data_IF_200844162640
#
_entry.id   IF_200844162640
#
_cell.length_a   1.000
_cell.length_b   1.000
_cell.length_c   1.000
_cell.angle_alpha   90.00
_cell.angle_beta   90.00
_cell.angle_gamma   90.00
#
_symmetry.space_group_name_H-M   'P 1'
#
loop_
_entity.id
_entity.type
_entity.pdbx_description
1 polymer ?
#
# COMPACT_ATOMS: atom_id res chain seq x y z
N UNK A 1 -31.65 22.02 -24.58
CA UNK A 1 -30.79 21.63 -23.44
C UNK A 1 -31.40 22.66 -22.10
N UNK A 2 -31.29 21.84 -21.76
CA UNK A 2 -32.50 22.09 -20.35
C UNK A 2 -31.08 22.47 -19.01
N UNK A 3 -32.26 23.60 -18.07
CA UNK A 3 -30.62 24.04 -17.18
C UNK A 3 -30.15 22.99 -16.47
N UNK A 4 -30.94 21.82 -16.10
CA UNK A 4 -30.56 20.24 -15.39
C UNK A 4 -29.13 20.06 -16.43
N UNK A 5 -28.80 20.28 -17.85
CA UNK A 5 -27.82 19.52 -18.43
C UNK A 5 -26.98 20.61 -18.73
N UNK A 6 -27.11 21.92 -18.19
CA UNK A 6 -26.00 22.47 -17.92
C UNK A 6 -25.55 22.81 -16.91
N UNK A 7 -25.61 22.80 -15.86
CA UNK A 7 -25.72 21.93 -14.38
C UNK A 7 -24.49 20.79 -14.12
N UNK A 8 -25.21 20.35 -14.99
CA UNK A 8 -24.10 18.68 -15.00
C UNK A 8 -22.83 18.94 -16.15
N UNK A 9 -23.36 19.58 -16.75
CA UNK A 9 -21.62 19.78 -17.61
C UNK A 9 -20.51 20.96 -16.91
N UNK A 10 -20.84 21.79 -16.54
CA UNK A 10 -20.73 22.33 -15.56
C UNK A 10 -19.95 21.97 -13.94
N UNK A 11 -20.59 20.64 -13.66
CA UNK A 11 -19.45 20.07 -12.41
C UNK A 11 -18.74 18.94 -13.04
N UNK A 12 -19.26 18.34 -14.34
CA UNK A 12 -18.02 16.99 -15.05
C UNK A 12 -16.69 18.04 -15.42
N UNK A 13 -16.88 19.24 -15.76
CA UNK A 13 -15.97 20.50 -16.13
C UNK A 13 -14.77 20.72 -14.84
N UNK A 14 -15.14 20.81 -13.87
CA UNK A 14 -14.74 21.16 -12.30
C UNK A 14 -14.04 20.05 -12.30
N UNK A 15 -14.66 18.66 -12.18
CA UNK A 15 -13.55 17.25 -11.96
C UNK A 15 -12.57 17.47 -13.17
N UNK A 16 -12.77 17.47 -14.09
CA UNK A 16 -12.09 16.94 -15.11
C UNK A 16 -10.86 18.15 -15.15
N UNK A 17 -11.14 19.64 -14.66
CA UNK A 17 -9.89 19.91 -13.91
C UNK A 17 -9.06 19.46 -13.06
N UNK A 18 -9.85 18.88 -11.71
CA UNK A 18 -9.29 18.20 -10.73
C UNK A 18 -7.90 16.95 -11.25
N UNK A 19 -8.64 16.39 -12.15
CA UNK A 19 -8.17 15.38 -13.34
C UNK A 19 -7.12 15.76 -13.30
N UNK A 20 -6.80 16.46 -14.17
CA UNK A 20 -6.10 17.90 -15.07
C UNK A 20 -4.90 17.84 -13.56
N UNK A 21 -5.18 18.47 -13.13
CA UNK A 21 -4.32 19.12 -11.69
C UNK A 21 -3.49 18.09 -11.24
N UNK A 22 -3.97 16.66 -10.75
CA UNK A 22 -3.24 15.12 -10.26
C UNK A 22 -2.38 15.08 -11.61
N UNK A 23 -2.77 14.63 -13.09
CA UNK A 23 -2.01 14.62 -14.18
C UNK A 23 -0.58 15.02 -14.01
N UNK A 24 -0.54 16.30 -14.15
CA UNK A 24 0.49 17.49 -13.93
C UNK A 24 0.91 17.26 -12.53
N UNK A 25 0.57 16.99 -11.48
CA UNK A 25 1.52 16.46 -10.73
C UNK A 25 2.03 15.61 -10.56
N UNK A 26 1.45 14.61 -10.76
CA UNK A 26 2.06 13.46 -11.41
C UNK A 26 3.31 13.47 -12.30
N UNK A 27 2.69 14.14 -13.35
CA UNK A 27 4.02 14.02 -14.16
C UNK A 27 5.54 15.13 -13.55
N UNK A 28 5.25 16.09 -12.75
CA UNK A 28 6.52 16.85 -12.36
C UNK A 28 6.88 15.61 -11.64
N UNK A 29 6.24 14.91 -10.56
CA UNK A 29 6.71 13.88 -10.20
C UNK A 29 7.57 13.15 -10.45
N UNK A 30 7.12 12.48 -11.62
CA UNK A 30 7.66 11.38 -12.50
C UNK A 30 9.17 12.55 -13.03
N UNK A 31 9.24 13.45 -13.40
CA UNK A 31 9.73 14.48 -13.66
C UNK A 31 11.25 14.61 -12.43
N UNK A 32 10.81 14.79 -11.62
CA UNK A 32 11.84 15.24 -10.00
C UNK A 32 12.51 13.75 -9.83
N UNK A 33 11.66 12.59 -9.44
CA UNK A 33 12.29 11.48 -9.28
C UNK A 33 13.42 11.08 -10.69
N UNK A 34 13.32 10.99 -11.92
CA UNK A 34 14.02 11.28 -12.73
C UNK A 34 15.59 12.08 -12.69
N UNK A 35 15.40 13.23 -12.19
CA UNK A 35 16.67 13.86 -12.01
C UNK A 35 17.49 13.92 -11.04
N UNK A 36 15.95 13.57 -9.57
CA UNK A 36 16.93 13.66 -8.26
C UNK A 36 17.82 12.42 -7.74
N UNK A 37 18.88 12.60 -7.68
CA UNK A 37 19.98 10.96 -6.97
C UNK A 37 18.52 10.20 -6.02
N UNK A 38 19.07 8.98 -6.98
CA UNK A 38 17.87 8.03 -5.81
C UNK A 38 18.71 8.46 -4.34
N UNK A 39 17.39 7.61 -3.48
CA UNK A 39 18.04 7.73 -1.90
C UNK A 39 18.91 6.28 -1.54
N UNK A 40 19.58 6.49 -0.44
CA UNK A 40 20.56 5.47 -0.98
C UNK A 40 19.94 3.64 -0.28
N UNK A 41 18.77 4.18 0.70
CA UNK A 41 18.45 2.59 1.16
C UNK A 41 17.61 1.67 0.27
N UNK A 42 17.03 2.79 -0.78
CA UNK A 42 16.19 1.71 -1.78
C UNK A 42 17.46 1.08 -2.72
N UNK A 43 18.21 1.67 -3.00
CA UNK A 43 19.60 1.11 -3.83
C UNK A 43 19.89 0.09 -3.11
N UNK A 44 20.45 0.23 -1.66
CA UNK A 44 21.12 -0.75 -1.16
C UNK A 44 20.69 -2.30 -1.33
N UNK A 45 19.33 -2.18 -1.63
CA UNK A 45 18.50 -3.52 -1.34
C UNK A 45 18.28 -4.77 -2.38
N UNK A 46 19.06 -3.41 -3.32
CA UNK A 46 19.61 -4.64 -4.77
C UNK A 46 20.91 -5.23 -4.68
N UNK A 47 21.68 -4.55 -3.59
CA UNK A 47 23.27 -4.70 -3.57
C UNK A 47 23.53 -6.27 -3.27
N UNK A 48 22.92 -6.13 -2.05
CA UNK A 48 22.83 -7.68 -0.93
C UNK A 48 22.63 -9.09 -1.85
N UNK A 49 23.42 -9.56 -1.38
CA UNK A 49 23.87 -11.09 -1.61
C UNK A 49 23.31 -12.09 -0.98
N UNK A 50 22.81 -13.31 -1.01
CA UNK A 50 23.44 -14.15 -0.53
C UNK A 50 24.50 -15.26 -0.47
N UNK A 51 25.42 -14.97 -0.77
CA UNK A 51 26.92 -15.16 -1.10
C UNK A 51 27.78 -15.58 0.31
N UNK A 52 27.11 -14.86 1.52
CA UNK A 52 27.15 -14.75 2.68
C UNK A 52 26.39 -15.69 3.63
N UNK A 53 25.35 -15.86 3.00
CA UNK A 53 24.30 -16.71 4.04
C UNK A 53 22.92 -15.82 3.56
N UNK A 54 21.99 -16.58 3.88
CA UNK A 54 20.69 -15.75 4.09
C UNK A 54 20.43 -14.93 5.25
N UNK A 55 20.54 -13.57 4.48
CA UNK A 55 20.05 -12.63 5.23
C UNK A 55 18.49 -12.19 4.79
N UNK A 56 17.95 -11.36 5.89
CA UNK A 56 16.80 -10.79 5.58
C UNK A 56 16.43 -9.58 4.52
N UNK A 57 15.89 -9.69 3.90
CA UNK A 57 15.67 -7.99 2.84
C UNK A 57 16.58 -8.64 1.78
N UNK A 58 17.30 -9.50 1.30
CA UNK A 58 18.15 -9.97 0.37
C UNK A 58 17.66 -10.43 -1.27
N UNK A 59 16.09 -10.84 -1.15
CA UNK A 59 15.95 -11.47 -2.31
C UNK A 59 16.06 -11.02 -3.43
N UNK A 60 15.72 -9.21 -3.44
CA UNK A 60 16.00 -8.90 -4.62
C UNK A 60 17.15 -8.69 -5.16
N UNK A 61 18.28 -8.14 -4.22
CA UNK A 61 19.68 -8.23 -4.62
C UNK A 61 20.14 -9.74 -5.26
N UNK A 62 19.87 -10.74 -4.26
CA UNK A 62 20.04 -11.70 -4.69
C UNK A 62 19.65 -12.53 -6.59
N UNK A 63 18.39 -12.14 -6.79
CA UNK A 63 17.96 -11.94 -8.02
C UNK A 63 18.77 -11.38 -8.45
N UNK A 64 19.26 -9.97 -8.52
CA UNK A 64 20.14 -9.09 -9.60
C UNK A 64 21.68 -9.47 -9.70
N UNK A 65 22.05 -10.30 -8.94
CA UNK A 65 23.51 -11.24 -8.46
C UNK A 65 23.43 -12.17 -9.65
N UNK A 66 22.56 -12.93 -9.97
CA UNK A 66 22.35 -13.95 -11.14
C UNK A 66 22.39 -13.28 -12.39
N UNK A 67 22.40 -12.04 -13.05
CA UNK A 67 22.42 -11.41 -14.10
C UNK A 67 23.49 -10.45 -14.09
N UNK A 68 24.44 -9.20 -13.24
CA UNK A 68 24.72 -8.82 -13.07
C UNK A 68 25.86 -8.63 -11.87
N UNK A 69 27.32 -8.35 -11.58
CA UNK A 69 28.19 -7.68 -10.53
C UNK A 69 27.04 -6.65 -9.95
N UNK A 70 27.69 -5.58 -11.01
CA UNK A 70 27.81 -4.21 -11.24
C UNK A 70 26.23 -3.73 -11.43
N UNK A 71 25.74 -3.08 -10.16
CA UNK A 71 24.11 -2.86 -10.18
C UNK A 71 23.70 -1.33 -10.44
N UNK A 72 22.95 -1.01 -11.60
CA UNK A 72 22.97 0.24 -12.03
C UNK A 72 21.66 0.88 -10.82
N UNK A 73 21.90 2.36 -10.71
CA UNK A 73 21.32 2.99 -9.81
C UNK A 73 19.79 2.84 -10.08
N UNK A 74 19.74 2.86 -12.35
CA UNK A 74 18.76 3.23 -12.86
C UNK A 74 17.75 1.30 -12.64
N UNK A 75 18.12 0.39 -12.05
CA UNK A 75 17.56 -0.76 -11.75
C UNK A 75 16.13 -0.08 -11.00
N UNK A 76 16.27 0.81 -9.55
CA UNK A 76 15.82 0.75 -8.92
C UNK A 76 14.13 1.78 -9.74
N UNK A 77 14.58 2.62 -10.10
CA UNK A 77 13.71 3.42 -11.02
C UNK A 77 13.01 2.73 -11.86
N UNK A 78 13.52 2.19 -12.64
CA UNK A 78 12.91 0.89 -13.81
C UNK A 78 11.80 0.34 -13.16
N UNK A 79 12.36 -0.69 -12.11
CA UNK A 79 11.66 -1.41 -11.51
C UNK A 79 10.77 -0.55 -10.87
N UNK A 80 10.77 0.45 -9.83
CA UNK A 80 9.31 1.44 -8.91
C UNK A 80 8.75 1.46 -10.10
N UNK A 81 9.00 2.34 -11.02
CA UNK A 81 7.61 2.59 -11.97
C UNK A 81 7.51 1.78 -13.01
N UNK A 82 7.86 0.29 -13.26
CA UNK A 82 6.61 -0.72 -13.85
C UNK A 82 5.82 -1.12 -12.44
N UNK A 83 6.56 -1.51 -11.20
CA UNK A 83 6.03 -1.78 -9.95
C UNK A 83 4.11 -1.14 -9.96
N UNK A 84 4.49 0.65 -9.92
CA UNK A 84 3.40 1.48 -10.05
C UNK A 84 2.93 1.50 -11.08
N UNK A 85 2.88 1.14 -12.42
CA UNK A 85 2.01 0.95 -13.40
C UNK A 85 1.17 -0.32 -13.16
N UNK A 86 2.03 -1.33 -12.45
CA UNK A 86 1.19 -2.33 -12.26
C UNK A 86 0.47 -2.13 -11.47
N UNK A 87 0.27 -1.55 -10.37
CA UNK A 87 -0.52 -1.18 -9.22
C UNK A 87 -1.72 -0.62 -10.01
N UNK A 88 -1.35 0.77 -10.84
CA UNK A 88 -2.28 1.28 -10.95
C UNK A 88 -3.19 0.64 -11.94
N UNK A 89 -2.88 -0.19 -13.30
CA UNK A 89 -3.38 -0.76 -14.02
C UNK A 89 -4.86 -1.75 -13.06
N UNK A 90 -3.95 -2.52 -11.84
CA UNK A 90 -4.75 -3.53 -11.17
C UNK A 90 -5.87 -2.63 -10.48
N UNK A 91 -5.65 -1.85 -9.79
CA UNK A 91 -6.41 -0.71 -8.89
C UNK A 91 -7.20 0.19 -9.94
N UNK A 92 -7.03 0.59 -11.01
CA UNK A 92 -8.22 0.62 -12.41
C UNK A 92 -8.70 -0.77 -12.72
N UNK A 93 -8.37 -1.61 -12.70
CA UNK A 93 -9.21 -2.80 -12.97
C UNK A 93 -10.49 -3.11 -12.00
N UNK A 94 -9.64 -3.21 -10.41
CA UNK A 94 -10.93 -3.63 -9.21
C UNK A 94 -11.84 -2.16 -9.16
N UNK A 95 -10.82 -1.07 -9.29
CA UNK A 95 -12.54 0.30 -9.82
C UNK A 95 -13.70 -0.18 -10.54
N UNK A 96 -13.17 -0.39 -11.82
CA UNK A 96 -14.19 -0.85 -12.67
C UNK A 96 -14.51 -2.34 -12.55
N UNK A 97 -14.14 -3.05 -11.69
CA UNK A 97 -14.91 -3.99 -11.41
C UNK A 97 -15.97 -4.21 -10.38
N UNK A 98 -15.64 -2.59 -9.26
CA UNK A 98 -16.44 -2.81 -8.00
C UNK A 98 -17.47 -1.67 -8.49
N UNK A 99 -17.37 -0.33 -9.52
CA UNK A 99 -18.31 0.77 -9.46
C UNK A 99 -18.39 0.87 -10.85
N UNK A 100 -19.66 0.62 -10.77
CA UNK A 100 -20.85 0.98 -12.05
C UNK A 100 -21.66 2.53 -11.81
N UNK A 101 -20.85 3.34 -11.83
CA UNK A 101 -21.79 4.77 -11.52
C UNK A 101 -22.18 5.43 -12.55
N UNK A 102 -23.16 6.13 -12.24
CA UNK A 102 -22.71 7.35 -13.99
C UNK A 102 -21.18 8.05 -13.79
N UNK A 103 -21.27 8.87 -14.67
CA UNK A 103 -19.92 9.27 -15.16
C UNK A 103 -19.97 9.92 -14.42
N UNK A 104 -20.77 11.46 -13.46
CA UNK A 104 -20.00 12.19 -12.66
C UNK A 104 -19.57 11.73 -11.04
N UNK A 105 -20.82 10.46 -10.66
CA UNK A 105 -19.94 10.02 -9.94
C UNK A 105 -18.64 9.46 -9.16
N UNK A 106 -18.49 8.23 -11.10
CA UNK A 106 -17.61 7.53 -10.49
C UNK A 106 -15.98 9.02 -10.91
N UNK A 107 -16.26 10.05 -11.38
CA UNK A 107 -15.29 10.98 -11.54
C UNK A 107 -14.86 11.27 -10.64
N UNK A 108 -15.93 11.53 -9.58
CA UNK A 108 -16.00 12.15 -8.25
C UNK A 108 -14.77 11.34 -7.21
N UNK A 109 -15.60 9.97 -6.78
CA UNK A 109 -14.69 8.58 -6.54
C UNK A 109 -13.58 8.19 -7.03
N UNK A 110 -13.28 8.53 -8.27
CA UNK A 110 -11.84 8.54 -8.87
C UNK A 110 -11.33 9.16 -8.73
N UNK A 111 -11.46 11.19 -8.34
CA UNK A 111 -10.70 12.11 -8.36
C UNK A 111 -9.76 11.72 -6.44
N UNK A 112 -10.88 11.51 -5.52
CA UNK A 112 -10.45 10.75 -4.50
C UNK A 112 -9.55 9.67 -4.24
N UNK A 113 -9.86 8.83 -4.49
CA UNK A 113 -9.21 7.71 -4.98
C UNK A 113 -7.82 7.12 -5.64
N UNK A 114 -7.54 8.02 -6.68
CA UNK A 114 -6.28 7.50 -7.33
C UNK A 114 -5.37 9.52 -7.27
N UNK A 115 -6.92 10.34 -7.06
CA UNK A 115 -5.80 11.66 -6.83
C UNK A 115 -5.29 12.13 -4.99
N UNK A 116 -5.35 11.17 -4.38
CA UNK A 116 -5.52 11.61 -2.95
C UNK A 116 -4.01 11.29 -2.69
N UNK A 117 -3.52 11.82 -1.72
CA UNK A 117 -1.89 12.19 -1.37
C UNK A 117 -1.16 10.83 -0.68
N UNK A 118 -2.77 10.44 0.37
CA UNK A 118 -2.71 9.05 0.85
C UNK A 118 -2.09 7.74 0.14
N UNK A 119 -2.82 7.77 -1.22
CA UNK A 119 -3.01 6.29 -2.20
C UNK A 119 -1.95 6.58 -2.83
N UNK A 120 -2.25 6.73 -4.32
CA UNK A 120 -1.45 6.18 -5.45
C UNK A 120 -0.20 7.26 -5.50
N UNK A 121 -0.80 8.60 -5.27
CA UNK A 121 0.75 9.45 -5.26
C UNK A 121 1.77 9.33 -3.76
N UNK A 122 1.46 8.34 -2.55
CA UNK A 122 2.14 7.58 -2.23
C UNK A 122 3.43 6.60 -2.32
N UNK A 123 2.78 5.74 -3.10
CA UNK A 123 3.69 4.97 -4.14
C UNK A 123 5.11 5.74 -5.06
N UNK A 124 4.72 7.06 -5.97
CA UNK A 124 5.48 7.28 -6.94
C UNK A 124 6.33 8.28 -5.65
N UNK A 125 5.56 8.89 -4.35
CA UNK A 125 6.62 9.36 -3.43
C UNK A 125 7.53 8.28 -2.66
N UNK A 126 7.43 7.15 -2.88
CA UNK A 126 8.30 6.01 -2.57
C UNK A 126 8.37 5.33 -3.22
N UNK A 127 9.21 6.15 -4.52
CA UNK A 127 9.97 5.05 -5.87
C UNK A 127 10.92 4.17 -5.20
N UNK A 128 11.19 3.01 -4.89
CA UNK A 128 12.01 2.02 -5.17
C UNK A 128 11.86 1.32 -3.38
N UNK A 129 10.76 1.61 -2.87
CA UNK A 129 10.83 1.14 -1.74
C UNK A 129 9.47 -0.67 -2.42
N UNK A 130 9.53 -1.17 -1.00
CA UNK A 130 9.20 -2.43 -1.51
C UNK A 130 7.32 -2.31 -1.36
N UNK A 131 6.87 -1.34 -0.75
CA UNK A 131 5.58 -1.42 -0.23
C UNK A 131 4.30 -1.55 -0.98
N UNK A 132 4.68 -1.29 -2.56
CA UNK A 132 4.03 -1.46 -3.62
C UNK A 132 3.94 -2.53 -4.29
N UNK A 133 4.77 -3.46 -3.80
CA UNK A 133 4.60 -5.03 -4.21
C UNK A 133 3.55 -5.85 -3.22
N UNK A 134 3.18 -5.16 -1.77
CA UNK A 134 2.51 -5.70 -0.95
C UNK A 134 1.14 -5.41 -1.11
N UNK A 135 0.99 -4.30 -2.04
CA UNK A 135 -0.38 -3.90 -2.35
C UNK A 135 -1.02 -4.03 -4.03
N UNK A 136 0.11 -4.54 -4.89
CA UNK A 136 0.04 -5.62 -5.91
C UNK A 136 -0.48 -6.81 -5.50
N UNK A 137 -0.26 -7.68 -4.54
CA UNK A 137 -0.31 -8.99 -4.09
C UNK A 137 -1.46 -8.69 -3.45
N UNK A 138 -2.30 -7.76 -2.63
CA UNK A 138 -3.47 -7.43 -1.83
C UNK A 138 -4.35 -6.96 -3.29
N UNK A 139 -4.27 -6.31 -3.95
CA UNK A 139 -4.82 -6.20 -5.67
C UNK A 139 -5.09 -7.65 -6.20
N UNK A 140 -4.54 -8.11 -6.30
CA UNK A 140 -4.33 -9.91 -7.11
C UNK A 140 -5.05 -10.75 -5.80
N UNK A 141 -5.02 -10.63 -5.15
CA UNK A 141 -6.29 -11.27 -3.51
C UNK A 141 -7.44 -10.73 -4.21
N UNK A 142 -7.60 -9.28 -4.62
CA UNK A 142 -9.03 -8.45 -4.72
C UNK A 142 -9.36 -9.40 -6.06
N UNK A 143 -8.62 -9.58 -7.15
CA UNK A 143 -9.26 -10.17 -8.66
C UNK A 143 -9.28 -11.53 -8.76
N UNK A 144 -8.18 -12.19 -8.39
CA UNK A 144 -8.36 -13.57 -8.91
C UNK A 144 -9.22 -14.03 -8.74
N UNK A 145 -9.88 -15.28 -9.15
CA UNK A 145 -11.12 -16.09 -8.86
C UNK A 145 -10.65 -16.99 -7.59
N UNK A 146 -11.25 -17.00 -6.50
CA UNK A 146 -11.30 -17.85 -5.33
C UNK A 146 -10.97 -19.44 -5.59
N UNK A 147 -10.38 -19.78 -6.41
CA UNK A 147 -9.86 -21.73 -6.86
C UNK A 147 -8.74 -21.94 -5.60
N UNK A 148 -8.26 -23.15 -5.66
CA UNK A 148 -7.11 -23.83 -4.77
C UNK A 148 -5.63 -23.27 -5.20
N UNK A 149 -5.74 -23.14 -6.22
CA UNK A 149 -4.71 -22.44 -7.09
C UNK A 149 -4.44 -21.08 -6.37
N UNK A 150 -5.72 -20.49 -6.44
CA UNK A 150 -5.19 -18.39 -6.21
C UNK A 150 -4.48 -18.74 -4.33
N UNK A 151 -4.97 -19.36 -3.87
CA UNK A 151 -4.55 -19.54 -2.06
C UNK A 151 -3.08 -20.14 -2.12
N UNK A 152 -2.86 -20.90 -3.17
CA UNK A 152 -1.45 -21.31 -3.23
C UNK A 152 -0.34 -20.77 -3.75
N UNK A 153 -0.83 -19.36 -4.65
CA UNK A 153 -0.42 -18.65 -5.31
C UNK A 153 -0.40 -17.18 -4.44
N UNK A 154 -1.42 -16.84 -4.11
CA UNK A 154 -1.23 -15.78 -2.96
C UNK A 154 -0.48 -15.91 -1.97
N UNK A 155 -0.20 -17.25 -1.14
CA UNK A 155 0.65 -17.88 -0.06
C UNK A 155 1.98 -17.95 -0.64
N UNK A 156 2.66 -18.12 -1.78
CA UNK A 156 3.64 -18.45 -2.12
C UNK A 156 4.28 -16.80 -2.68
N UNK A 157 3.33 -15.46 -3.02
CA UNK A 157 3.70 -14.92 -3.23
C UNK A 157 4.20 -13.79 -1.99
N UNK A 158 2.78 -13.91 -0.87
CA UNK A 158 2.99 -12.99 0.60
C UNK A 158 4.64 -14.02 1.03
N UNK A 159 5.41 -15.06 0.66
CA UNK A 159 6.22 -15.63 1.10
C UNK A 159 7.61 -14.99 0.84
N UNK A 160 6.95 -14.29 -0.79
CA UNK A 160 8.29 -13.69 -1.63
C UNK A 160 8.28 -12.29 -0.84
N UNK A 161 7.22 -11.68 -0.52
CA UNK A 161 7.45 -10.69 0.27
C UNK A 161 7.99 -10.44 1.62
N UNK A 162 7.75 -11.70 2.17
CA UNK A 162 8.80 -11.91 3.38
C UNK A 162 9.99 -11.95 2.84
N UNK A 163 10.32 -12.04 1.93
CA UNK A 163 12.22 -12.35 2.07
C UNK A 163 12.33 -10.61 1.35
N UNK A 164 11.75 -10.11 0.63
CA UNK A 164 11.90 -8.79 0.36
C UNK A 164 12.26 -7.59 1.28
N UNK A 165 10.94 -8.25 1.90
CA UNK A 165 10.89 -6.95 3.00
C UNK A 165 9.87 -7.63 4.36
N UNK A 166 10.53 -8.07 5.61
CA UNK A 166 9.51 -8.54 6.55
C UNK A 166 8.50 -8.07 7.31
N UNK A 167 8.67 -5.90 7.32
CA UNK A 167 7.11 -5.32 7.95
C UNK A 167 5.94 -5.79 6.71
N UNK A 168 6.19 -6.58 6.09
CA UNK A 168 4.92 -6.94 5.14
C UNK A 168 3.87 -7.97 5.68
N UNK A 169 4.98 -8.77 6.79
CA UNK A 169 3.80 -9.62 8.06
C UNK A 169 2.92 -8.63 8.59
N UNK A 170 3.45 -7.26 8.42
CA UNK A 170 2.49 -6.62 9.75
C UNK A 170 1.61 -5.38 9.08
N UNK A 171 2.08 -5.17 8.14
CA UNK A 171 1.59 -4.23 6.88
C UNK A 171 -0.02 -4.88 5.99
N UNK A 172 1.25 -5.61 5.03
CA UNK A 172 0.11 -6.45 4.05
C UNK A 172 -0.50 -8.16 4.15
N UNK A 173 0.10 -8.28 4.66
CA UNK A 173 -0.08 -9.94 4.76
C UNK A 173 -1.66 -9.93 5.54
N UNK A 174 -2.23 -9.47 6.60
CA UNK A 174 -3.09 -9.24 7.95
C UNK A 174 -4.16 -8.71 6.25
N UNK A 175 -4.05 -7.64 5.66
CA UNK A 175 -5.33 -7.00 4.75
C UNK A 175 -5.69 -8.53 3.58
N UNK A 176 -4.13 -9.23 3.02
CA UNK A 176 -3.89 -10.04 1.75
C UNK A 176 -5.41 -11.37 2.44
N UNK A 177 -5.02 -11.61 3.60
CA UNK A 177 -5.52 -13.33 3.93
C UNK A 177 -6.95 -12.17 4.63
N UNK A 178 -7.49 -11.00 5.17
CA UNK A 178 -8.36 -10.32 5.57
C UNK A 178 -8.81 -10.28 3.81
N UNK A 179 -8.81 -10.20 3.15
CA UNK A 179 -9.36 -10.26 1.43
C UNK A 179 -9.94 -11.21 1.18
N UNK A 180 -8.89 -12.48 1.18
CA UNK A 180 -9.54 -13.90 0.91
C UNK A 180 -10.54 -14.32 1.50
N UNK A 181 -10.40 -14.10 3.23
CA UNK A 181 -11.49 -14.76 4.17
C UNK A 181 -12.80 -13.65 3.86
N UNK A 182 -13.20 -12.51 3.70
CA UNK A 182 -14.06 -11.74 3.30
C UNK A 182 -14.86 -12.33 2.52
N UNK A 183 -13.98 -12.22 1.09
CA UNK A 183 -13.96 -13.10 -0.06
C UNK A 183 -15.11 -14.38 -0.42
N UNK A 184 -14.17 -15.30 0.45
CA UNK A 184 -14.60 -16.66 0.63
C UNK A 184 -16.04 -16.55 1.59
N UNK A 185 -16.18 -16.06 2.63
CA UNK A 185 -17.28 -15.90 3.27
C UNK A 185 -18.33 -15.14 2.37
N UNK A 186 -18.17 -13.87 1.80
CA UNK A 186 -19.41 -13.18 0.50
C UNK A 186 -19.70 -13.91 -0.30
N UNK A 187 -18.62 -15.12 -0.87
CA UNK A 187 -19.43 -15.80 -2.04
C UNK A 187 -20.19 -17.29 -1.45
N UNK A 188 -20.05 -17.84 -0.07
CA UNK A 188 -20.77 -18.47 0.33
C UNK A 188 -21.78 -18.53 1.30
N UNK A 189 -22.32 -17.27 1.36
CA UNK A 189 -22.61 -17.07 2.88
C UNK A 189 -22.58 -17.35 4.02
N UNK A 190 -21.30 -18.08 4.15
CA UNK A 190 -20.83 -19.09 5.58
C UNK A 190 -19.58 -19.64 5.11
N UNK A 191 -18.26 -19.62 6.25
CA UNK A 191 -17.28 -20.41 6.34
C UNK A 191 -17.18 -21.54 5.76
N UNK A 192 -16.53 -21.99 4.40
CA UNK A 192 -16.33 -23.52 4.10
C UNK A 192 -14.99 -23.59 4.98
N UNK A 193 -14.98 -25.31 5.32
CA UNK A 193 -13.95 -25.46 6.35
C UNK A 193 -12.65 -25.72 5.47
N UNK A 194 -12.65 -25.57 3.92
CA UNK A 194 -11.61 -26.00 3.11
C UNK A 194 -11.09 -24.46 2.86
N UNK A 195 -11.80 -23.56 2.76
CA UNK A 195 -10.91 -22.14 2.59
C UNK A 195 -10.47 -21.89 3.80
N UNK A 196 -10.72 -22.23 5.31
CA UNK A 196 -10.64 -21.70 6.41
C UNK A 196 -9.34 -22.56 6.76
N UNK A 197 -9.12 -23.86 6.02
CA UNK A 197 -7.97 -24.47 6.46
C UNK A 197 -6.93 -24.39 5.28
N UNK A 198 -7.30 -23.47 4.61
CA UNK A 198 -6.00 -23.34 3.15
C UNK A 198 -5.94 -21.43 3.76
N UNK A 199 -6.05 -21.01 4.33
CA UNK A 199 -5.57 -19.64 4.76
C UNK A 199 -5.20 -19.94 6.39
N UNK A 200 -5.48 -20.32 7.08
CA UNK A 200 -5.40 -20.80 8.57
C UNK A 200 -3.64 -21.69 7.82
N UNK A 201 -3.78 -22.71 7.28
CA UNK A 201 -2.19 -23.16 6.98
C UNK A 201 -0.76 -22.62 6.53
N UNK A 202 -1.90 -21.43 5.16
CA UNK A 202 -0.58 -20.77 4.77
C UNK A 202 -0.25 -19.49 5.51
N UNK A 203 -1.60 -19.46 6.67
CA UNK A 203 -0.83 -18.51 7.50
C UNK A 203 0.22 -19.00 8.80
N UNK A 204 -0.16 -20.26 9.01
CA UNK A 204 0.81 -20.80 9.82
C UNK A 204 2.01 -20.95 9.77
N UNK A 205 2.27 -20.94 8.30
CA UNK A 205 3.88 -21.10 7.29
C UNK A 205 4.42 -20.07 7.31
N UNK A 206 3.58 -19.02 7.15
CA UNK A 206 4.28 -17.28 6.94
C UNK A 206 4.78 -16.54 8.48
N UNK A 207 3.90 -17.48 9.01
CA UNK A 207 4.03 -16.98 10.38
C UNK A 207 5.38 -17.60 11.34
N UNK A 208 5.89 -18.75 10.96
CA UNK A 208 6.82 -19.91 10.87
C UNK A 208 8.23 -19.68 10.24
N UNK A 209 7.78 -18.86 8.46
CA UNK A 209 8.82 -18.14 8.33
C UNK A 209 9.63 -17.17 8.42
N UNK A 210 8.10 -15.96 8.96
CA UNK A 210 8.48 -14.65 9.93
C UNK A 210 9.56 -15.01 11.09
N UNK A 211 9.25 -15.85 11.61
CA UNK A 211 9.76 -16.33 12.97
C UNK A 211 11.11 -16.74 12.31
N UNK A 212 11.78 -17.64 11.68
CA UNK A 212 12.61 -17.76 10.96
C UNK A 212 13.74 -17.11 10.66
N UNK A 213 12.96 -15.95 9.48
CA UNK A 213 13.61 -14.78 9.00
C UNK A 213 14.08 -14.09 10.06
N UNK A 214 13.37 -13.53 11.55
CA UNK A 214 13.79 -12.84 12.52
C UNK A 214 14.52 -13.28 13.27
N UNK A 215 14.47 -14.78 13.60
CA UNK A 215 15.62 -15.16 14.74
C UNK A 215 17.06 -15.44 13.93
N UNK A 216 17.22 -17.03 12.72
CA UNK A 216 18.00 -16.86 12.00
C UNK A 216 19.21 -16.08 10.75
N UNK A 217 18.14 -15.45 10.16
CA UNK A 217 18.72 -14.52 8.98
C UNK A 217 19.08 -12.99 9.20
N UNK A 218 19.40 -13.00 10.84
CA UNK A 218 20.25 -11.43 11.03
C UNK A 218 22.03 -11.80 10.52
N UNK A 219 22.24 -10.48 9.97
CA UNK A 219 23.78 -10.14 9.71
C UNK A 219 24.63 -11.07 10.34
N UNK A 220 25.45 -11.86 10.30
CA UNK A 220 26.51 -12.92 10.77
C UNK A 220 27.69 -11.98 10.95
N UNK A 221 28.56 -11.87 9.74
CA UNK A 221 29.39 -10.94 9.32
C UNK A 221 29.61 -9.99 10.01
N UNK A 222 31.11 -9.23 10.11
CA UNK A 222 31.58 -7.83 10.48
C UNK A 222 30.75 -6.74 9.42
N UNK A 223 30.52 -6.01 9.79
CA UNK A 223 29.84 -4.75 9.33
C UNK A 223 30.72 -3.74 7.74
N UNK A 224 31.58 -4.19 8.33
CA UNK A 224 32.99 -3.44 7.41
C UNK A 224 32.54 -4.39 6.32
N UNK A 225 32.75 -5.19 6.40
CA UNK A 225 33.17 -6.66 5.45
C UNK A 225 31.79 -6.78 4.28
N UNK A 226 30.57 -6.53 5.33
CA UNK A 226 29.01 -6.70 4.80
C UNK A 226 29.02 -4.97 3.50
N UNK A 227 29.52 -3.85 4.61
CA UNK A 227 29.77 -2.65 3.38
C UNK A 227 30.44 -2.68 2.46
N UNK A 228 31.93 -3.51 2.40
CA UNK A 228 32.30 -3.41 1.30
C UNK A 228 32.27 -4.60 0.48
N UNK A 229 31.20 -5.71 0.28
CA UNK A 229 30.69 -6.34 -0.61
C UNK A 229 29.70 -5.77 -1.22
N UNK A 230 28.87 -5.03 -0.37
CA UNK A 230 28.23 -4.09 -1.20
C UNK A 230 28.49 -2.66 -2.47
N UNK A 231 29.69 -2.15 -1.66
CA UNK A 231 30.51 -1.12 -2.79
C UNK A 231 31.14 -1.91 -3.82
N UNK A 232 31.66 -3.18 -3.47
CA UNK A 232 31.91 -3.62 -4.48
C UNK A 232 31.20 -4.09 -5.77
N UNK A 233 29.79 -3.90 -5.77
CA UNK A 233 28.58 -4.07 -6.28
C UNK A 233 27.78 -3.01 -6.71
N UNK A 234 28.71 -2.19 -6.40
CA UNK A 234 28.14 -0.46 -6.40
C UNK A 234 28.16 0.46 -7.46
N UNK A 235 27.43 0.96 -8.10
CA UNK A 235 28.00 2.33 -9.12
C UNK A 235 28.01 3.52 -9.02
N UNK A 236 27.10 3.77 -7.63
CA UNK A 236 27.58 4.83 -6.88
C UNK A 236 27.64 5.26 -5.04
N UNK A 237 27.95 5.82 -4.75
CA UNK A 237 28.40 5.77 -3.24
C UNK A 237 27.78 4.85 -2.17
N UNK A 238 28.09 4.47 -1.63
CA UNK A 238 27.61 3.72 -0.04
C UNK A 238 28.15 3.99 0.84
N UNK A 239 26.90 5.35 1.67
CA UNK A 239 27.06 5.47 3.00
C UNK A 239 27.26 4.33 4.42
N UNK A 240 27.94 4.76 5.04
CA UNK A 240 28.22 3.71 6.21
C UNK A 240 26.88 3.39 6.94
N UNK A 241 26.05 4.72 7.20
CA UNK A 241 24.90 3.85 8.06
C UNK A 241 23.72 3.19 7.41
N UNK A 242 24.27 2.80 5.94
CA UNK A 242 23.25 1.70 5.37
C UNK A 242 23.38 0.29 5.98
N UNK A 243 24.55 0.00 6.84
CA UNK A 243 24.57 -1.46 7.53
C UNK A 243 23.25 -1.36 8.36
N UNK A 244 23.09 -0.36 9.09
CA UNK A 244 22.06 -0.17 10.14
C UNK A 244 20.60 -0.93 9.74
N UNK A 245 20.09 -1.13 8.44
CA UNK A 245 19.12 -1.96 8.69
C UNK A 245 19.28 -3.47 8.31
N UNK A 246 20.48 -4.19 8.13
CA UNK A 246 20.42 -5.35 8.48
C UNK A 246 21.09 -5.51 9.90
N UNK A 247 22.06 -4.84 10.61
CA UNK A 247 22.69 -5.14 11.79
C UNK A 247 21.70 -4.51 12.85
N UNK A 248 20.60 -3.50 13.06
CA UNK A 248 19.63 -3.16 14.19
C UNK A 248 18.80 -4.10 14.69
N UNK A 249 19.17 -4.51 15.64
CA UNK A 249 18.04 -5.15 16.91
C UNK A 249 16.76 -4.51 17.19
N UNK A 250 15.90 -5.22 17.53
CA UNK A 250 14.43 -4.60 17.37
C UNK A 250 14.15 -3.63 18.67
N UNK A 251 15.49 -3.64 19.40
CA UNK A 251 15.62 -3.02 20.74
C UNK A 251 15.97 -1.66 20.52
N UNK A 252 16.66 -1.50 19.63
CA UNK A 252 17.68 -0.49 18.67
C UNK A 252 16.69 0.11 18.29
N UNK A 253 15.76 -0.38 16.74
CA UNK A 253 15.06 0.20 16.51
C UNK A 253 13.70 0.84 17.02
N UNK A 254 13.01 0.37 18.44
CA UNK A 254 11.98 0.82 18.99
C UNK A 254 13.09 2.16 19.49
N UNK A 255 13.75 2.13 20.69
CA UNK A 255 14.44 3.43 20.84
C UNK A 255 14.56 4.02 19.60
N UNK A 256 14.80 3.74 18.76
CA UNK A 256 15.01 5.28 17.96
C UNK A 256 14.11 5.80 17.07
N UNK A 257 13.19 4.80 17.15
CA UNK A 257 11.62 5.34 16.85
C UNK A 257 10.87 5.85 18.02
N UNK A 258 11.36 5.56 19.07
CA UNK A 258 10.59 6.43 20.20
C UNK A 258 11.08 8.03 20.41
N UNK A 259 12.96 7.50 20.35
CA UNK A 259 13.44 9.00 20.21
C UNK A 259 13.45 10.04 19.34
N UNK A 260 12.79 9.68 17.83
CA UNK A 260 11.95 10.56 16.90
C UNK A 260 10.46 11.16 17.25
N UNK A 261 10.26 10.06 18.32
CA UNK A 261 8.51 10.60 18.44
C UNK A 261 7.85 12.04 18.56
N UNK A 262 8.48 12.66 19.38
CA UNK A 262 8.15 14.13 20.05
C UNK A 262 7.92 14.91 18.51
N UNK A 263 9.04 14.80 17.78
CA UNK A 263 9.12 15.52 16.67
C UNK A 263 8.62 15.36 15.25
N UNK A 264 7.44 14.25 15.27
CA UNK A 264 6.70 13.63 14.64
C UNK A 264 5.01 13.38 15.15
N UNK A 265 4.84 14.07 16.37
CA UNK A 265 3.99 14.25 17.31
C UNK A 265 3.60 15.70 16.66
N UNK A 266 3.89 16.21 16.36
CA UNK A 266 4.29 17.63 16.15
C UNK A 266 3.42 18.14 14.43
N UNK A 267 3.36 16.73 13.83
CA UNK A 267 2.79 16.44 12.57
C UNK A 267 1.50 15.82 12.14
N UNK A 268 0.90 15.43 13.99
CA UNK A 268 -0.17 14.56 13.79
C UNK A 268 -1.34 15.66 13.35
N UNK A 269 -1.35 17.07 13.47
CA UNK A 269 -2.32 17.84 12.96
C UNK A 269 -2.78 17.89 11.15
N UNK A 270 -1.58 17.89 10.75
CA UNK A 270 -1.14 17.58 9.53
C UNK A 270 -1.84 16.49 8.76
N UNK A 271 -1.50 15.35 9.73
CA UNK A 271 -1.94 13.98 9.08
C UNK A 271 -3.25 14.12 9.18
N UNK A 272 -4.32 14.69 10.59
CA UNK A 272 -5.56 14.34 10.93
C UNK A 272 -5.95 15.85 9.28
N UNK A 273 -5.88 16.52 9.22
CA UNK A 273 -6.40 17.18 8.32
C UNK A 273 -6.35 16.60 7.08
N UNK A 274 -5.52 15.79 6.02
CA UNK A 274 -5.23 15.25 5.49
C UNK A 274 -6.63 14.04 5.28
N UNK A 275 -6.37 13.19 6.87
CA UNK A 275 -8.05 12.78 7.01
C UNK A 275 -8.90 13.18 6.81
N UNK A 276 -8.85 13.96 7.39
CA UNK A 276 -10.55 15.11 7.39
C UNK A 276 -11.14 15.56 6.00
N UNK A 277 -9.70 15.67 4.95
CA UNK A 277 -10.15 16.15 3.89
C UNK A 277 -10.84 14.92 2.87
N UNK A 278 -10.74 13.52 3.04
CA UNK A 278 -11.08 11.93 2.64
C UNK A 278 -12.80 12.10 3.64
N UNK A 279 -12.64 12.69 4.49
CA UNK A 279 -14.58 12.27 5.43
C UNK A 279 -14.81 11.85 4.24
N UNK A 280 -15.80 12.61 3.47
CA UNK A 280 -16.65 12.26 2.13
C UNK A 280 -16.68 10.62 1.56
N UNK A 281 -15.23 10.47 1.85
CA UNK A 281 -15.09 8.85 1.24
C UNK A 281 -15.07 7.67 2.14
N UNK A 282 -14.64 8.13 3.41
CA UNK A 282 -14.50 7.21 4.23
C UNK A 282 -15.77 6.85 5.40
N UNK A 283 -16.86 8.46 5.00
CA UNK A 283 -18.79 8.30 4.87
C UNK A 283 -18.91 6.94 3.78
N UNK A 284 -18.28 7.31 2.96
CA UNK A 284 -18.66 6.33 1.58
C UNK A 284 -18.94 4.86 1.97
N UNK A 285 -17.49 4.77 2.41
CA UNK A 285 -17.01 2.83 2.66
C UNK A 285 -17.90 2.59 4.17
N UNK A 286 -18.03 3.73 5.21
CA UNK A 286 -18.70 3.40 6.37
C UNK A 286 -19.99 2.94 6.11
N UNK A 287 -20.55 3.60 5.11
CA UNK A 287 -22.57 3.43 5.50
C UNK A 287 -22.28 1.87 4.68
N UNK A 288 -21.21 1.77 3.76
CA UNK A 288 -21.66 0.13 3.08
C UNK A 288 -21.52 0.00 4.44
N UNK A 289 -20.53 -0.60 4.74
CA UNK A 289 -19.95 -1.26 6.34
C UNK A 289 -21.07 -1.47 7.13
N UNK A 290 -21.84 -0.56 7.32
CA UNK A 290 -22.81 -0.59 8.06
C UNK A 290 -23.83 -1.45 7.37
N UNK A 291 -24.17 -1.14 6.40
CA UNK A 291 -25.65 -1.89 5.91
C UNK A 291 -25.84 -3.45 5.65
N UNK A 292 -24.30 -3.69 6.05
CA UNK A 292 -24.12 -5.46 6.44
C UNK A 292 -24.41 -5.75 7.39
N UNK A 293 -24.79 -4.53 8.64
CA UNK A 293 -24.71 -5.14 9.81
C UNK A 293 -26.21 -5.75 10.25
N UNK A 294 -27.50 -5.26 8.95
CA UNK A 294 -28.65 -5.43 8.89
C UNK A 294 -28.86 -6.83 7.94
N UNK A 295 -28.25 -7.01 6.59
CA UNK A 295 -28.52 -7.45 5.63
C UNK A 295 -27.39 -8.79 6.06
N UNK A 296 -26.07 -8.67 6.54
CA UNK A 296 -25.34 -9.56 6.19
C UNK A 296 -24.51 -9.67 7.53
N UNK A 297 -25.31 -10.30 8.85
CA UNK A 297 -24.78 -9.89 9.99
C UNK A 297 -23.34 -10.64 10.01
N UNK A 298 -23.07 -11.34 9.78
CA UNK A 298 -21.59 -12.66 9.93
C UNK A 298 -20.67 -11.84 8.89
N UNK A 299 -20.86 -11.38 7.64
CA UNK A 299 -19.79 -10.26 6.88
C UNK A 299 -19.66 -9.23 7.71
N UNK A 300 -20.58 -8.75 8.33
CA UNK A 300 -20.58 -7.02 9.07
C UNK A 300 -19.35 -7.39 10.49
N UNK A 301 -19.30 -8.58 10.93
CA UNK A 301 -18.70 -8.77 11.85
C UNK A 301 -17.12 -9.32 11.67
N UNK A 302 -17.39 -10.07 10.56
CA UNK A 302 -16.12 -10.49 9.90
C UNK A 302 -15.20 -9.66 9.46
N UNK A 303 -15.58 -8.66 8.62
CA UNK A 303 -15.17 -7.39 8.51
C UNK A 303 -14.19 -6.31 9.55
N UNK A 304 -15.35 -6.05 10.24
CA UNK A 304 -14.82 -5.52 11.64
C UNK A 304 -13.77 -6.18 12.30
N UNK A 305 -13.26 -7.30 12.28
CA UNK A 305 -12.64 -8.19 12.99
C UNK A 305 -11.08 -8.66 12.35
N UNK A 306 -11.42 -8.08 10.75
CA UNK A 306 -10.28 -8.33 9.99
C UNK A 306 -9.97 -6.71 9.90
N UNK A 307 -10.41 -5.80 10.04
CA UNK A 307 -10.49 -4.24 9.73
C UNK A 307 -9.45 -4.35 11.58
N UNK A 308 -9.97 -4.94 12.18
CA UNK A 308 -8.95 -4.56 14.18
C UNK A 308 -7.89 -4.97 13.54
N UNK A 309 -7.77 -6.38 13.36
CA UNK A 309 -6.35 -7.05 12.77
C UNK A 309 -5.31 -5.86 11.89
N UNK A 310 -5.90 -5.67 10.85
CA UNK A 310 -5.04 -4.96 9.71
C UNK A 310 -4.51 -3.66 10.86
N UNK A 311 -5.83 -2.67 11.54
CA UNK A 311 -5.26 -1.76 12.08
C UNK A 311 -3.51 -2.12 13.16
N UNK A 312 -4.40 -3.35 14.35
CA UNK A 312 -3.06 -3.72 15.17
C UNK A 312 -1.58 -3.76 14.48
N UNK A 313 -1.97 -4.63 13.25
CA UNK A 313 -0.22 -4.66 12.40
C UNK A 313 -0.13 -3.87 12.22
N UNK A 314 -0.86 -2.82 11.75
CA UNK A 314 -0.04 -1.46 11.23
C UNK A 314 0.68 -0.52 12.78
N UNK A 315 -0.01 -0.38 13.85
CA UNK A 315 0.28 -0.21 15.14
C UNK A 315 1.25 -0.93 15.73
N UNK A 316 1.77 -2.04 15.51
CA UNK A 316 3.29 -2.71 16.15
C UNK A 316 4.20 -2.49 15.11
N UNK A 317 3.74 -2.13 13.44
CA UNK A 317 4.72 -1.24 12.81
C UNK A 317 4.77 -0.13 13.06
N UNK A 318 4.11 1.14 13.29
CA UNK A 318 4.99 2.22 13.53
C UNK A 318 5.35 2.61 15.31
N UNK A 319 5.21 1.10 16.07
CA UNK A 319 6.12 1.13 17.37
C UNK A 319 7.31 0.84 17.20
N UNK A 320 7.49 -0.33 16.09
CA UNK A 320 8.53 -0.64 16.07
C UNK A 320 9.39 0.01 14.97
N UNK A 321 9.02 0.42 14.14
CA UNK A 321 9.56 0.93 12.57
C UNK A 321 8.85 2.57 12.32
N UNK A 322 9.56 3.83 11.64
CA UNK A 322 9.14 5.08 12.03
C UNK A 322 9.32 5.25 10.83
N UNK A 323 8.30 5.43 9.89
CA UNK A 323 7.78 5.93 8.58
C UNK A 323 5.69 6.30 8.83
N UNK A 324 5.67 7.19 9.39
CA UNK A 324 4.42 7.69 9.85
C UNK A 324 3.14 8.05 8.29
N UNK A 325 4.03 8.64 7.72
CA UNK A 325 3.40 9.32 6.36
C UNK A 325 3.06 7.57 5.41
N UNK A 326 4.41 7.42 5.31
CA UNK A 326 4.09 5.94 4.25
C UNK A 326 2.94 5.13 5.12
N UNK A 327 2.99 4.63 6.30
CA UNK A 327 2.36 3.87 6.93
C UNK A 327 1.30 4.25 6.69
N UNK A 328 0.54 5.61 7.12
CA UNK A 328 -0.66 5.97 7.23
C UNK A 328 -1.53 5.93 5.40
N UNK A 329 -0.55 6.26 4.59
CA UNK A 329 -1.06 6.31 3.01
C UNK A 329 -1.02 4.55 2.72
N UNK A 330 -0.23 3.45 3.17
CA UNK A 330 -0.70 1.80 3.07
C UNK A 330 -1.82 1.65 3.91
N UNK A 331 -1.95 2.06 5.06
CA UNK A 331 -3.71 1.79 5.77
C UNK A 331 -4.59 2.01 5.26
N UNK A 332 -4.62 3.18 4.47
CA UNK A 332 -5.83 3.88 3.76
C UNK A 332 -6.08 3.20 2.50
N UNK A 333 -4.57 2.52 1.73
CA UNK A 333 -4.90 2.15 0.74
C UNK A 333 -5.58 0.28 1.07
N UNK A 334 -5.11 -0.60 2.33
CA UNK A 334 -5.79 -1.71 2.67
C UNK A 334 -7.05 -1.67 3.44
N UNK A 335 -7.34 -0.72 3.44
CA UNK A 335 -8.68 -0.26 4.10
C UNK A 335 -9.37 -0.21 2.90
N UNK A 336 -9.11 0.25 1.83
CA UNK A 336 -10.19 0.52 1.02
C UNK A 336 -9.76 -0.81 -0.15
N UNK A 337 -9.18 -1.55 -0.17
CA UNK A 337 -8.88 -2.48 -0.83
C UNK A 337 -9.79 -3.28 -0.08
N UNK A 338 -9.92 -3.76 1.13
CA UNK A 338 -10.56 -4.31 1.89
C UNK A 338 -11.94 -4.60 1.73
N UNK A 339 -12.29 -3.00 2.01
CA UNK A 339 -14.09 -2.51 1.63
C UNK A 339 -14.04 -3.12 0.04
N UNK A 340 -13.44 -2.90 -0.73
CA UNK A 340 -13.95 -3.14 -2.39
C UNK A 340 -13.80 -4.52 -2.49
N UNK A 341 -13.14 -5.52 -1.63
CA UNK A 341 -13.29 -6.82 -1.65
C UNK A 341 -14.46 -7.33 -0.87
N UNK A 342 -14.78 -6.64 0.16
CA UNK A 342 -16.10 -7.39 0.68
C UNK A 342 -17.28 -6.17 -0.25
N UNK A 343 -16.94 -5.55 -0.92
CA UNK A 343 -18.51 -4.91 -1.72
C UNK A 343 -18.36 -6.25 -2.97
N UNK A 344 -17.36 -6.40 -3.63
CA UNK A 344 -17.34 -7.27 -4.76
C UNK A 344 -17.94 -8.47 -4.71
N UNK A 345 -17.76 -9.05 -3.05
CA UNK A 345 -18.20 -9.99 -2.68
C UNK A 345 -19.49 -10.23 -2.31
N UNK A 346 -20.25 -9.42 -1.69
CA UNK A 346 -21.09 -9.53 -0.65
C UNK A 346 -22.28 -8.75 -1.40
N UNK A 347 -22.18 -7.29 -2.06
CA UNK A 347 -23.04 -6.38 -2.55
C UNK A 347 -23.16 -6.25 -3.84
N UNK A 348 -22.38 -7.25 -4.58
CA UNK A 348 -21.96 -6.57 -6.00
C UNK A 348 -21.71 -5.34 -6.53
N UNK A 349 -21.85 -5.04 -7.45
CA UNK A 349 -21.23 -3.39 -8.20
C UNK A 349 -22.00 -2.54 -7.58
N UNK A 350 -21.35 -1.15 -7.10
CA UNK A 350 -22.10 -0.18 -6.52
C UNK A 350 -22.53 0.25 -7.66
N UNK A 351 -23.91 0.58 -7.76
CA UNK A 351 -24.69 1.39 -8.90
C UNK A 351 -24.95 2.98 -8.90
N UNK A 352 -25.48 3.53 -7.41
CA UNK A 352 -25.73 4.70 -7.16
C UNK A 352 -24.40 5.60 -5.97
N UNK A 353 -23.85 6.41 -5.91
CA UNK A 353 -23.06 7.10 -5.49
C UNK A 353 -23.81 8.25 -4.18
N UNK A 354 -24.89 8.13 -4.20
CA UNK A 354 -25.80 9.06 -3.59
C UNK A 354 -25.27 9.91 -1.86
N UNK A 355 -24.42 9.38 -1.15
CA UNK A 355 -23.40 9.46 -0.54
C UNK A 355 -22.52 9.99 -1.01
N UNK A 356 -22.17 10.55 -1.88
CA UNK A 356 -20.93 11.21 -2.76
C UNK A 356 -21.47 11.97 -3.91
N UNK A 357 -22.55 13.32 -3.40
CA UNK A 357 -23.41 13.97 -4.35
C UNK A 357 -21.86 14.87 -4.89
N UNK A 358 -21.49 14.92 -6.34
CA UNK A 358 -20.84 15.58 -7.03
C UNK A 358 -21.12 16.92 -7.09
N UNK A 359 -22.22 17.62 -6.95
CA UNK A 359 -22.95 18.22 -6.85
C UNK A 359 -22.53 19.55 -5.12
N UNK A 360 -22.24 18.87 -4.41
CA UNK A 360 -21.98 19.31 -3.31
C UNK A 360 -21.07 20.21 -3.03
N UNK A 361 -20.76 20.85 -2.25
CA UNK A 361 -19.73 22.15 -2.39
C UNK A 361 -18.53 21.87 -1.41
N UNK A 362 -18.98 20.99 -0.03
CA UNK A 362 -17.81 20.19 0.65
C UNK A 362 -17.00 19.15 0.01
N UNK A 363 -17.33 18.63 -0.65
CA UNK A 363 -17.24 17.67 -1.48
C UNK A 363 -16.71 18.01 -2.67
N UNK A 364 -16.90 18.87 -3.50
CA UNK A 364 -15.80 20.03 -4.19
C UNK A 364 -14.52 20.78 -4.01
N UNK A 365 -14.48 20.59 -2.85
CA UNK A 365 -13.78 21.22 -1.98
C UNK A 365 -12.79 20.49 -1.55
N UNK A 366 -13.21 19.06 -0.56
CA UNK A 366 -12.39 18.38 -0.10
C UNK A 366 -11.53 17.53 -1.65
N UNK A 367 -12.13 17.46 -2.69
CA UNK A 367 -11.69 17.42 -3.94
C UNK A 367 -10.50 17.97 -4.37
N UNK A 368 -10.79 19.31 -4.35
CA UNK A 368 -9.69 20.25 -5.06
C UNK A 368 -8.83 20.45 -3.98
N UNK A 369 -8.58 20.06 -2.72
CA UNK A 369 -7.66 20.48 -2.05
C UNK A 369 -7.02 19.00 -1.80
N UNK A 370 -7.77 18.09 -2.40
CA UNK A 370 -7.10 16.35 -2.06
C UNK A 370 -6.24 16.65 -3.45
N UNK A 371 -6.43 17.39 -4.74
CA UNK A 371 -5.51 17.41 -5.73
C UNK A 371 -4.49 18.51 -5.59
N UNK A 372 -4.15 19.19 -5.35
CA UNK A 372 -3.89 20.77 -4.59
C UNK A 372 -2.35 20.42 -3.87
N UNK A 373 -3.14 19.16 -2.67
CA UNK A 373 -1.94 18.90 -2.45
C UNK A 373 -0.67 18.18 -2.72
N UNK A 374 0.10 18.20 -2.93
CA UNK A 374 0.97 17.85 -3.69
C UNK A 374 1.44 16.42 -3.44
N UNK A 375 1.93 16.44 -2.36
CA UNK A 375 2.01 14.76 -1.07
C UNK A 375 1.86 15.16 0.19
N UNK A 376 1.78 13.65 0.96
CA UNK A 376 2.12 13.05 1.86
C UNK A 376 3.06 12.52 2.42
N UNK A 377 4.25 12.54 1.02
CA UNK A 377 5.37 11.45 1.16
C UNK A 377 6.45 12.29 1.91
N UNK A 378 6.69 12.83 2.51
CA UNK A 378 7.45 13.61 3.13
C UNK A 378 8.05 13.47 4.46
N UNK A 379 9.14 13.05 4.85
CA UNK A 379 9.96 13.87 6.45
C UNK A 379 9.70 14.63 5.86
N UNK A 380 9.83 15.70 5.25
CA UNK A 380 9.56 17.12 5.44
C UNK A 380 8.67 17.69 4.42
N UNK A 381 7.14 18.40 4.74
CA UNK A 381 6.73 18.66 3.87
C UNK A 381 7.22 20.02 3.40
N UNK A 382 7.31 19.67 2.09
CA UNK A 382 8.22 20.91 0.85
C UNK A 382 7.12 22.29 1.50
N UNK A 383 7.75 22.88 2.18
CA UNK A 383 7.42 24.40 2.81
C UNK A 383 9.02 24.85 2.85
#
# INVERSE_FOLDING_TARGET
MTAIDSRSADLVSVYRMIVLINLLAFAVVVAHRCVTPLPDSEYVHRLVTYEQGLIRRGLIGEIYSWFTHLVSPWAVRIEGFLAIAVAGTLFAAIFVRTYRLKFPEALVLGCFLFGSPLLFKNFVGNLGKFDVLGAIVAMLAVLLPLTRWTYVAIGALSALLLFIHHVHATIYIPTIYGILLVRALGRHGRFRPVDLAMIAGSLALLAGLFGYLLACTAAKIPAETFLDSLRDRAMQPVPDRQAFMWYSSIDEEIRISLGMFPEHLKRLPIYAAIVLIHVPVIAFFARRIASLRTTQPLAYRSYLAVAAIVLGGFLVTNIITFDYARHLGNLALCFILLSQAQIVATSGQVTAADDLDPGNKKVIAAAVIAAALPWVGVVYPLI
#
